data_IF_598978634116
#
_entry.id   IF_598978634116
#
_cell.length_a   1.000
_cell.length_b   1.000
_cell.length_c   1.000
_cell.angle_alpha   90.00
_cell.angle_beta   90.00
_cell.angle_gamma   90.00
#
_symmetry.space_group_name_H-M   'P 1'
#
loop_
_entity.id
_entity.type
_entity.pdbx_description
1 polymer ?
#
# COMPACT_ATOMS: atom_id res chain seq x y z
N UNK A 1 36.64 -7.35 -37.50
CA UNK A 1 36.31 -5.75 -36.80
C UNK A 1 35.54 -6.01 -36.07
N UNK A 2 35.53 -6.08 -34.62
CA UNK A 2 34.47 -6.55 -33.83
C UNK A 2 33.80 -4.89 -33.43
N UNK A 3 32.36 -4.93 -33.31
CA UNK A 3 31.41 -3.25 -32.94
C UNK A 3 30.95 -4.30 -31.80
N UNK A 4 30.76 -3.64 -30.55
CA UNK A 4 30.28 -4.18 -29.21
C UNK A 4 28.40 -4.21 -29.71
N UNK A 5 27.66 -4.48 -28.85
CA UNK A 5 26.12 -5.10 -28.71
C UNK A 5 25.84 -3.34 -27.73
N UNK A 6 24.54 -2.84 -27.94
CA UNK A 6 24.39 -1.71 -27.06
C UNK A 6 24.27 -2.33 -25.48
N UNK A 7 24.64 -1.85 -24.30
CA UNK A 7 24.99 -1.54 -23.06
C UNK A 7 23.34 -2.01 -22.55
N UNK A 8 23.47 -2.98 -21.80
CA UNK A 8 22.68 -3.24 -20.67
C UNK A 8 22.41 -2.06 -19.43
N UNK A 9 21.74 -1.44 -19.59
CA UNK A 9 21.49 -0.46 -18.28
C UNK A 9 21.02 -0.89 -17.01
N UNK A 10 21.24 -1.79 -16.09
CA UNK A 10 21.13 -2.22 -14.70
C UNK A 10 22.22 -0.96 -14.30
N UNK A 11 21.53 0.19 -13.86
CA UNK A 11 21.93 1.23 -13.23
C UNK A 11 21.80 0.60 -11.76
N UNK A 12 22.39 -0.40 -10.75
CA UNK A 12 22.36 -0.66 -9.74
C UNK A 12 22.52 0.22 -8.81
N UNK A 13 21.21 1.30 -8.09
CA UNK A 13 21.29 2.35 -7.18
C UNK A 13 21.29 1.43 -5.96
N UNK A 14 22.88 1.25 -5.81
CA UNK A 14 22.98 0.50 -4.12
C UNK A 14 22.74 1.87 -3.08
N UNK A 15 22.12 2.44 -2.74
CA UNK A 15 21.69 3.05 -1.95
C UNK A 15 21.95 2.80 -0.58
N UNK A 16 23.00 2.97 -0.26
CA UNK A 16 23.36 2.56 1.52
C UNK A 16 23.05 3.41 2.35
N UNK A 17 21.74 3.51 2.41
CA UNK A 17 21.36 4.65 3.67
C UNK A 17 20.61 3.52 4.83
N UNK A 18 21.03 3.22 5.95
CA UNK A 18 20.40 2.51 6.95
C UNK A 18 20.36 1.12 7.00
N UNK A 19 20.99 0.58 7.65
CA UNK A 19 20.71 -1.23 7.86
C UNK A 19 19.20 -0.58 9.19
N UNK A 20 17.93 -0.50 8.45
CA UNK A 20 16.98 -0.38 9.56
C UNK A 20 17.01 -2.21 9.86
N UNK A 21 16.74 -2.57 10.99
CA UNK A 21 16.80 -3.88 11.57
C UNK A 21 15.61 -4.43 10.51
N UNK A 22 16.22 -5.21 9.58
CA UNK A 22 14.83 -6.38 8.52
C UNK A 22 13.86 -6.74 10.15
N UNK A 23 12.59 -6.32 9.99
CA UNK A 23 11.87 -6.02 11.00
C UNK A 23 11.42 -7.82 10.53
N UNK A 24 11.46 -8.88 11.74
CA UNK A 24 10.83 -10.17 11.99
C UNK A 24 9.43 -10.29 11.80
N UNK A 25 8.79 -10.24 9.88
CA UNK A 25 7.47 -10.87 10.13
C UNK A 25 6.76 -11.59 10.98
N UNK A 26 7.42 -12.92 11.59
CA UNK A 26 6.94 -13.08 12.52
C UNK A 26 6.12 -12.76 13.72
N UNK A 27 7.20 -11.58 14.32
CA UNK A 27 6.71 -11.01 15.29
C UNK A 27 5.63 -9.72 14.74
N UNK A 28 5.57 -9.43 13.86
CA UNK A 28 4.93 -8.22 13.49
C UNK A 28 3.31 -8.32 12.63
N UNK A 29 3.26 -9.47 12.32
CA UNK A 29 1.93 -10.02 11.35
C UNK A 29 1.70 -11.16 12.47
N UNK A 30 0.21 -11.19 11.74
CA UNK A 30 -0.71 -12.57 11.65
C UNK A 30 -1.62 -12.72 10.43
N UNK A 31 -1.48 -14.12 10.47
CA UNK A 31 -1.74 -14.40 9.22
C UNK A 31 -3.47 -14.71 9.86
N UNK A 32 -4.00 -14.21 8.71
CA UNK A 32 -5.58 -13.89 9.46
C UNK A 32 -6.48 -15.17 8.85
N UNK A 33 -5.87 -15.81 8.10
CA UNK A 33 -6.99 -16.81 6.72
C UNK A 33 -5.61 -17.69 5.99
N UNK A 34 -6.12 -18.53 4.93
CA UNK A 34 -5.82 -18.94 3.95
C UNK A 34 -5.19 -21.12 4.14
N UNK A 35 -5.53 -21.13 5.37
CA UNK A 35 -4.94 -22.91 5.65
C UNK A 35 -4.08 -23.18 4.97
N UNK A 36 -2.83 -22.77 5.04
CA UNK A 36 -1.52 -22.58 4.67
C UNK A 36 -0.78 -22.09 3.32
N UNK A 37 -1.79 -21.00 3.02
CA UNK A 37 -1.74 -20.39 1.82
C UNK A 37 -1.05 -19.08 2.15
N UNK A 38 -0.77 -18.73 3.27
CA UNK A 38 -0.08 -17.77 3.63
C UNK A 38 1.25 -18.41 4.64
N UNK A 39 2.20 -17.77 4.03
CA UNK A 39 3.78 -18.32 4.34
C UNK A 39 4.48 -17.41 4.65
N UNK A 40 4.98 -17.68 6.32
CA UNK A 40 6.48 -16.71 6.82
C UNK A 40 7.09 -17.62 6.38
N UNK A 41 8.21 -17.25 5.51
CA UNK A 41 9.71 -18.11 5.36
C UNK A 41 10.83 -17.38 5.40
N UNK A 42 11.99 -17.68 5.20
CA UNK A 42 13.43 -17.25 5.47
C UNK A 42 13.83 -16.60 6.28
N UNK A 43 13.45 -17.40 7.14
CA UNK A 43 13.61 -16.95 8.86
C UNK A 43 12.52 -15.63 9.20
N UNK A 44 11.61 -15.67 8.69
CA UNK A 44 10.82 -14.49 9.07
C UNK A 44 10.99 -13.23 7.90
N UNK A 45 11.82 -13.17 6.79
CA UNK A 45 12.25 -12.52 6.15
C UNK A 45 11.05 -11.81 5.20
N UNK A 46 10.19 -13.27 4.65
CA UNK A 46 9.47 -13.02 3.53
C UNK A 46 8.02 -13.50 3.84
N UNK A 47 6.82 -12.73 3.31
CA UNK A 47 5.38 -13.40 3.59
C UNK A 47 5.13 -13.64 2.32
N UNK A 48 4.64 -14.60 1.56
CA UNK A 48 4.08 -15.12 1.04
C UNK A 48 2.72 -15.55 0.46
N UNK A 49 2.01 -15.13 -0.02
CA UNK A 49 0.22 -15.03 0.12
C UNK A 49 0.25 -15.82 -1.54
N UNK A 50 -0.64 -17.02 -1.32
CA UNK A 50 -0.99 -18.01 -2.77
C UNK A 50 -2.84 -17.84 -2.62
N UNK A 51 -2.94 -17.65 -3.89
CA UNK A 51 -4.59 -18.25 -4.27
C UNK A 51 -5.12 -19.41 -5.06
N UNK A 52 -5.73 -19.88 -4.98
CA UNK A 52 -6.45 -21.20 -5.79
C UNK A 52 -7.58 -21.17 -5.81
N UNK A 53 -8.30 -22.06 -6.64
CA UNK A 53 -9.82 -22.17 -6.63
C UNK A 53 -10.45 -22.62 -5.18
N UNK A 54 -9.55 -22.97 -4.23
CA UNK A 54 -10.11 -23.22 -3.35
C UNK A 54 -10.02 -22.01 -2.30
N UNK A 55 -8.96 -21.28 -2.44
CA UNK A 55 -9.02 -20.20 -1.22
C UNK A 55 -8.00 -19.29 -1.98
N UNK A 56 -8.31 -17.91 -1.23
CA UNK A 56 -7.05 -17.33 -0.88
C UNK A 56 -5.88 -17.15 -0.07
N UNK A 57 -5.53 -15.74 0.21
CA UNK A 57 -4.86 -15.56 1.77
C UNK A 57 -4.94 -14.51 2.15
N UNK A 58 -4.87 -13.99 3.48
CA UNK A 58 -4.10 -12.72 3.90
C UNK A 58 -4.04 -12.98 5.51
N UNK A 59 -3.27 -11.46 5.60
CA UNK A 59 -2.88 -11.24 7.19
C UNK A 59 -3.37 -10.06 7.52
N UNK A 60 -2.96 -9.56 8.59
CA UNK A 60 -2.74 -8.50 8.97
C UNK A 60 -2.02 -8.24 10.23
N UNK A 61 -1.53 -6.67 10.15
CA UNK A 61 -0.68 -6.47 11.28
C UNK A 61 -0.74 -6.56 12.81
N UNK A 62 -0.25 -6.75 13.54
CA UNK A 62 -0.71 -6.65 15.21
C UNK A 62 -0.54 -5.41 16.06
N UNK A 63 0.31 -4.64 15.26
CA UNK A 63 0.33 -3.19 15.52
C UNK A 63 -0.28 -2.16 14.13
N UNK A 64 -0.56 -0.90 14.27
CA UNK A 64 -0.84 0.07 13.60
C UNK A 64 -0.17 0.51 12.88
N UNK A 65 -0.58 1.24 11.40
CA UNK A 65 0.84 1.45 10.40
C UNK A 65 0.17 3.02 9.72
N UNK A 66 1.45 3.26 8.81
CA UNK A 66 0.87 4.40 7.68
C UNK A 66 2.53 4.44 6.69
N UNK A 67 1.81 4.64 5.69
CA UNK A 67 2.50 4.58 4.44
C UNK A 67 3.46 5.24 3.53
N UNK A 68 4.47 5.32 3.14
CA UNK A 68 5.37 5.80 2.27
C UNK A 68 5.44 7.39 1.26
N UNK A 69 6.64 7.66 1.00
CA UNK A 69 7.30 9.10 0.57
C UNK A 69 7.28 9.46 -0.94
N UNK A 70 6.83 8.86 -1.63
CA UNK A 70 5.97 9.32 -3.27
C UNK A 70 4.57 9.34 -3.36
N UNK A 71 4.16 10.13 -3.09
CA UNK A 71 2.81 10.54 -3.34
C UNK A 71 2.37 10.40 -4.23
N UNK A 72 0.74 9.12 -4.15
CA UNK A 72 0.19 8.96 -5.20
C UNK A 72 -1.17 9.81 -5.20
N UNK A 73 -1.80 9.80 -3.61
CA UNK A 73 -3.00 10.23 -3.55
C UNK A 73 -2.63 11.29 -1.95
N UNK A 74 -3.50 12.60 -1.63
CA UNK A 74 -3.51 13.26 -0.78
C UNK A 74 -4.47 13.51 -0.06
N UNK A 75 -5.27 13.26 1.08
CA UNK A 75 -6.59 13.10 1.03
C UNK A 75 -6.53 13.98 2.74
N UNK A 76 -7.06 15.05 2.34
CA UNK A 76 -6.71 16.10 3.76
C UNK A 76 -7.77 15.97 4.82
N UNK A 77 -7.45 16.30 5.76
CA UNK A 77 -8.36 16.92 6.82
C UNK A 77 -9.29 17.85 6.60
N UNK A 78 -10.40 17.95 6.39
CA UNK A 78 -11.44 19.09 6.02
C UNK A 78 -12.60 18.62 7.02
N UNK A 79 -12.68 18.45 7.97
CA UNK A 79 -13.57 18.49 8.81
C UNK A 79 -14.24 19.88 9.33
N UNK A 80 -13.30 20.87 8.65
CA UNK A 80 -14.25 22.10 9.03
C UNK A 80 -15.14 22.50 7.95
N UNK A 81 -15.22 21.82 6.85
CA UNK A 81 -15.98 21.45 5.83
C UNK A 81 -17.09 20.54 5.73
N UNK A 82 -17.31 19.95 7.29
CA UNK A 82 -17.80 19.03 7.49
C UNK A 82 -17.75 17.25 6.80
N UNK A 83 -15.95 17.50 6.27
CA UNK A 83 -15.53 16.02 5.49
C UNK A 83 -15.36 15.15 6.66
N UNK A 84 -15.59 14.20 6.69
CA UNK A 84 -15.10 12.52 7.79
C UNK A 84 -13.74 12.32 7.41
N UNK A 85 -12.72 12.47 8.18
CA UNK A 85 -11.27 12.17 8.57
C UNK A 85 -11.13 11.44 10.15
N UNK A 86 -10.53 10.18 8.86
CA UNK A 86 -10.08 8.96 10.48
C UNK A 86 -8.95 9.57 11.36
N UNK A 87 -9.14 10.53 12.34
CA UNK A 87 -8.51 10.73 13.40
C UNK A 87 -8.34 10.26 14.93
N UNK A 88 -9.64 9.14 15.01
CA UNK A 88 -9.70 9.06 16.45
C UNK A 88 -10.16 7.22 16.31
N UNK A 89 -10.05 6.69 15.37
CA UNK A 89 -10.13 5.44 14.78
C UNK A 89 -8.72 4.80 15.11
N UNK A 90 -8.24 4.46 15.90
CA UNK A 90 -6.92 3.23 15.31
C UNK A 90 -7.53 1.80 14.34
N UNK A 91 -5.88 2.44 13.33
CA UNK A 91 -6.51 1.48 12.57
C UNK A 91 -4.94 0.36 12.43
N UNK A 92 -5.64 -0.84 11.84
CA UNK A 92 -4.35 -1.96 11.55
C UNK A 92 -4.29 -2.15 9.97
N UNK A 93 -3.24 -2.59 9.35
CA UNK A 93 -2.71 -2.67 8.01
C UNK A 93 -2.96 -4.16 7.97
N UNK A 94 -3.89 -4.25 6.94
CA UNK A 94 -4.46 -5.90 6.33
C UNK A 94 -3.45 -5.68 5.07
N UNK A 95 -4.20 -7.38 4.49
CA UNK A 95 -3.14 -7.40 3.10
C UNK A 95 -4.00 -8.97 3.19
N UNK A 96 -4.13 -9.27 1.75
CA UNK A 96 -4.93 -10.53 0.98
C UNK A 96 -4.99 -10.21 -0.25
N UNK A 97 -4.88 -11.55 -0.92
CA UNK A 97 -4.72 -12.07 -2.34
C UNK A 97 -6.27 -13.00 -2.25
N UNK A 98 -7.12 -12.75 -3.31
CA UNK A 98 -8.54 -12.98 -3.13
C UNK A 98 -8.78 -12.88 -4.43
N UNK A 99 -10.05 -14.08 -5.24
CA UNK A 99 -10.68 -13.48 -6.45
C UNK A 99 -11.71 -12.40 -6.60
N UNK A 100 -11.37 -11.37 -7.44
CA UNK A 100 -12.46 -10.03 -7.58
C UNK A 100 -12.74 -10.22 -9.48
N UNK A 101 -13.42 -11.38 -9.64
CA UNK A 101 -13.62 -11.26 -10.99
C UNK A 101 -15.01 -10.24 -11.58
N UNK A 102 -16.10 -10.36 -10.28
CA UNK A 102 -17.13 -9.43 -10.90
C UNK A 102 -16.42 -7.90 -11.03
N UNK A 103 -15.09 -7.68 -10.56
CA UNK A 103 -14.99 -6.12 -11.20
C UNK A 103 -13.64 -6.02 -11.77
N UNK A 104 -12.70 -6.56 -11.51
CA UNK A 104 -11.21 -6.56 -10.73
C UNK A 104 -10.00 -5.78 -12.17
N UNK A 105 -10.64 -7.19 -13.39
CA UNK A 105 -10.10 -6.56 -14.73
C UNK A 105 -10.88 -6.54 -15.44
N UNK A 106 -10.99 -5.10 -16.31
CA UNK A 106 -11.45 -4.74 -17.23
C UNK A 106 -13.33 -4.60 -16.86
N UNK A 107 -13.27 -4.25 -15.49
CA UNK A 107 -14.71 -4.24 -14.55
C UNK A 107 -15.36 -5.52 -14.89
N UNK A 108 -14.35 -6.48 -14.73
CA UNK A 108 -14.96 -8.00 -14.52
C UNK A 108 -14.84 -8.86 -15.87
N UNK A 109 -14.70 -8.13 -16.87
CA UNK A 109 -15.34 -8.93 -18.25
C UNK A 109 -13.90 -9.94 -18.75
N UNK A 110 -12.98 -9.90 -18.01
CA UNK A 110 -12.12 -11.12 -17.71
C UNK A 110 -11.97 -11.80 -16.58
N UNK A 111 -12.25 -12.73 -16.38
CA UNK A 111 -12.21 -13.98 -15.24
C UNK A 111 -10.40 -14.55 -15.30
N UNK A 112 -10.57 -14.87 -14.24
CA UNK A 112 -9.41 -15.56 -13.05
C UNK A 112 -9.27 -17.25 -14.17
N UNK A 113 -7.75 -16.71 -15.00
CA UNK A 113 -8.00 -18.14 -15.69
C UNK A 113 -7.27 -19.31 -14.40
N UNK A 114 -7.90 -19.73 -13.83
CA UNK A 114 -7.60 -21.06 -12.72
C UNK A 114 -6.77 -21.76 -12.60
N UNK A 115 -6.12 -22.08 -14.25
CA UNK A 115 -5.39 -23.19 -14.93
C UNK A 115 -3.33 -22.78 -14.52
N UNK A 116 -3.74 -21.62 -14.47
CA UNK A 116 -2.57 -20.80 -14.02
C UNK A 116 -2.36 -20.80 -12.27
N UNK A 117 -3.09 -21.33 -11.87
CA UNK A 117 -3.08 -21.26 -10.21
C UNK A 117 -1.95 -22.27 -9.87
N UNK A 118 -1.13 -22.20 -8.68
CA UNK A 118 -1.33 -20.75 -7.89
C UNK A 118 -0.61 -19.45 -8.18
N UNK A 119 -1.66 -18.29 -7.94
CA UNK A 119 -0.77 -16.78 -7.84
C UNK A 119 -0.53 -16.64 -6.62
N UNK A 120 0.66 -15.83 -6.85
CA UNK A 120 1.64 -15.85 -5.48
C UNK A 120 1.97 -14.54 -5.40
N UNK A 121 1.72 -13.82 -4.18
CA UNK A 121 2.18 -12.52 -3.83
C UNK A 121 3.18 -12.72 -2.62
N UNK A 122 4.45 -11.93 -2.96
CA UNK A 122 5.36 -11.73 -1.95
C UNK A 122 6.03 -10.22 -1.55
N UNK A 123 5.39 -10.59 -0.29
CA UNK A 123 6.09 -8.97 0.85
C UNK A 123 6.94 -9.65 1.29
N UNK A 124 8.17 -8.30 1.54
CA UNK A 124 9.46 -8.09 2.39
C UNK A 124 9.57 -6.53 3.00
N UNK A 125 10.54 -6.94 3.61
CA UNK A 125 11.13 -5.61 4.22
C UNK A 125 10.07 -4.63 4.33
N UNK A 126 8.97 -5.40 5.38
CA UNK A 126 7.76 -4.18 5.92
C UNK A 126 8.63 -3.69 7.02
N UNK A 127 8.42 -2.27 7.04
CA UNK A 127 8.78 -1.34 8.37
C UNK A 127 7.82 -0.56 9.13
N UNK A 128 7.98 -0.87 10.62
CA UNK A 128 6.60 -0.23 11.24
C UNK A 128 7.98 0.72 12.49
N UNK A 129 8.48 1.66 12.14
CA UNK A 129 9.29 2.48 12.51
C UNK A 129 8.76 3.32 13.12
N UNK A 130 7.65 3.92 12.54
CA UNK A 130 6.77 5.06 13.35
C UNK A 130 5.34 5.09 13.95
N UNK A 131 5.39 3.77 14.26
CA UNK A 131 3.94 3.08 15.04
C UNK A 131 3.41 3.94 16.18
N UNK A 132 2.28 3.97 16.21
CA UNK A 132 1.72 4.07 17.66
C UNK A 132 0.93 2.99 18.03
N UNK A 133 1.43 2.60 19.29
CA UNK A 133 0.79 1.21 20.11
C UNK A 133 -0.15 1.87 20.78
N UNK A 134 -1.17 1.42 20.74
CA UNK A 134 -2.56 1.77 21.81
C UNK A 134 -2.23 0.67 22.44
N UNK A 135 -2.91 0.75 24.33
CA UNK A 135 -3.33 1.79 24.88
C UNK A 135 -2.46 2.92 25.51
N UNK A 136 -1.03 3.03 25.17
CA UNK A 136 -0.45 4.27 26.07
C UNK A 136 -1.14 5.57 25.61
N UNK A 137 -1.74 6.12 26.05
CA UNK A 137 -2.64 7.52 25.87
C UNK A 137 -1.82 8.88 25.65
N UNK A 138 -0.21 8.37 25.27
CA UNK A 138 0.73 9.21 24.55
C UNK A 138 1.04 8.26 23.25
N UNK A 139 1.42 8.36 22.17
CA UNK A 139 2.14 7.67 21.00
C UNK A 139 3.82 7.46 21.85
N UNK A 140 4.28 7.47 22.91
CA UNK A 140 5.35 7.04 23.16
C UNK A 140 6.46 6.73 22.83
N UNK A 141 5.76 5.89 21.78
CA UNK A 141 6.80 4.83 21.74
C UNK A 141 8.06 5.07 20.08
N UNK A 142 7.88 6.44 19.62
CA UNK A 142 7.95 6.86 18.34
C UNK A 142 9.15 8.24 18.60
N UNK A 143 10.59 8.03 18.67
CA UNK A 143 11.21 9.06 19.03
C UNK A 143 10.96 9.99 17.91
N UNK A 144 10.32 10.29 17.10
CA UNK A 144 10.22 10.86 15.91
C UNK A 144 8.90 11.35 15.21
N UNK A 145 7.79 12.15 15.61
CA UNK A 145 6.21 12.35 14.85
C UNK A 145 6.51 13.15 14.22
N UNK A 146 7.60 13.44 13.16
CA UNK A 146 7.65 14.52 12.09
C UNK A 146 6.19 14.28 10.96
N UNK A 147 6.54 12.95 10.71
CA UNK A 147 5.61 12.59 9.90
C UNK A 147 4.23 13.28 9.97
N UNK A 148 3.36 13.24 11.09
CA UNK A 148 2.13 13.51 11.63
C UNK A 148 2.15 14.88 11.04
N UNK A 149 2.67 15.95 11.25
CA UNK A 149 3.12 17.53 10.49
C UNK A 149 3.55 17.64 8.87
N UNK A 150 3.95 16.19 8.24
CA UNK A 150 4.33 16.40 7.22
C UNK A 150 3.58 16.77 6.24
N UNK A 151 3.56 17.82 5.09
CA UNK A 151 2.99 18.04 4.36
C UNK A 151 3.57 17.88 3.06
N UNK A 152 2.95 17.58 1.71
CA UNK A 152 4.17 17.81 0.82
C UNK A 152 4.23 19.62 0.59
N UNK A 153 5.84 18.97 0.20
CA UNK A 153 6.01 20.05 -0.11
C UNK A 153 6.28 20.59 -1.83
N UNK A 154 6.48 21.29 -2.50
CA UNK A 154 6.60 22.00 -4.02
C UNK A 154 6.78 20.63 -4.82
N UNK A 155 7.74 20.47 -4.60
CA UNK A 155 8.10 19.02 -5.11
C UNK A 155 7.73 18.06 -5.51
N UNK A 156 7.25 17.32 -4.41
CA UNK A 156 5.93 16.54 -3.95
C UNK A 156 4.56 16.79 -4.42
N UNK A 157 4.08 18.27 -4.99
CA UNK A 157 3.10 18.33 -5.50
C UNK A 157 3.25 18.61 -7.09
N UNK A 158 4.63 18.72 -7.20
CA UNK A 158 4.48 18.68 -8.87
C UNK A 158 4.94 17.11 -9.39
N UNK A 159 5.59 16.35 -8.47
CA UNK A 159 5.47 14.92 -8.80
C UNK A 159 4.05 14.23 -8.55
N UNK A 160 3.51 14.55 -7.57
CA UNK A 160 2.11 14.02 -7.54
C UNK A 160 0.83 14.33 -9.15
N UNK A 161 0.76 15.70 -9.68
CA UNK A 161 0.67 16.19 -10.30
C UNK A 161 1.04 15.26 -11.73
N UNK A 162 2.29 15.04 -12.07
CA UNK A 162 2.86 14.43 -12.91
C UNK A 162 2.27 12.75 -12.85
N UNK A 163 2.38 12.29 -11.79
CA UNK A 163 1.64 10.73 -11.69
C UNK A 163 0.76 10.75 -12.24
N UNK A 164 -0.54 11.56 -11.41
CA UNK A 164 -1.74 12.21 -11.87
C UNK A 164 -2.21 12.02 -13.34
N UNK A 165 -1.41 12.91 -13.86
CA UNK A 165 -1.53 12.83 -15.86
C UNK A 165 -0.91 11.94 -16.62
N UNK A 166 0.03 10.83 -16.05
CA UNK A 166 0.30 9.90 -17.23
C UNK A 166 -0.16 8.48 -16.85
N UNK A 167 -0.21 8.35 -15.73
CA UNK A 167 -1.09 7.10 -14.64
C UNK A 167 -2.34 7.05 -13.67
N UNK A 168 -2.66 8.07 -14.08
CA UNK A 168 -4.29 7.81 -13.28
C UNK A 168 -5.30 7.30 -14.47
N UNK A 169 -5.47 6.07 -14.43
CA UNK A 169 -6.40 5.68 -15.20
C UNK A 169 -7.89 5.74 -14.83
N UNK A 170 -8.60 5.72 -12.98
CA UNK A 170 -9.82 6.39 -12.71
C UNK A 170 -9.64 7.51 -11.18
N UNK A 171 -10.56 8.27 -11.69
CA UNK A 171 -10.29 9.65 -10.59
C UNK A 171 -12.13 9.31 -10.23
N UNK A 172 -12.76 9.27 -9.13
CA UNK A 172 -14.22 9.48 -8.88
C UNK A 172 -14.13 10.90 -8.65
N UNK A 173 -13.34 11.81 -8.51
CA UNK A 173 -13.70 13.46 -8.71
C UNK A 173 -14.34 13.91 -9.95
N UNK A 174 -13.77 13.20 -10.88
CA UNK A 174 -14.07 13.25 -12.42
C UNK A 174 -15.17 12.27 -13.04
N UNK A 175 -15.50 11.71 -12.12
CA UNK A 175 -16.92 10.69 -12.51
C UNK A 175 -18.18 11.11 -12.14
N UNK A 176 -19.00 12.35 -13.16
CA UNK A 176 -20.14 12.60 -13.25
C UNK A 176 -21.11 11.41 -13.59
N UNK A 177 -21.11 10.35 -13.74
CA UNK A 177 -21.75 9.61 -14.14
C UNK A 177 -22.40 8.96 -12.82
N UNK A 178 -20.94 8.76 -12.03
CA UNK A 178 -21.36 8.05 -10.49
C UNK A 178 -22.07 9.49 -9.31
N UNK A 179 -21.68 10.24 -9.65
CA UNK A 179 -22.51 11.63 -8.85
C UNK A 179 -22.86 12.23 -9.69
N UNK A 180 -24.35 12.31 -10.12
CA UNK A 180 -25.42 13.04 -11.31
C UNK A 180 -25.48 14.01 -10.47
N UNK A 181 -25.62 14.43 -9.49
CA UNK A 181 -26.00 15.38 -8.15
C UNK A 181 -24.93 16.41 -7.94
N UNK A 182 -23.62 16.51 -8.55
CA UNK A 182 -22.49 17.06 -7.78
C UNK A 182 -21.59 15.75 -7.16
N UNK A 183 -20.39 16.43 -7.52
CA UNK A 183 -19.14 15.77 -7.21
C UNK A 183 -18.82 15.88 -5.33
N UNK A 184 -18.46 14.79 -4.64
CA UNK A 184 -18.10 14.84 -3.07
C UNK A 184 -17.38 16.23 -3.26
N UNK A 185 -17.26 17.01 -1.88
CA UNK A 185 -17.03 18.21 -1.50
C UNK A 185 -15.07 18.39 -1.50
N UNK A 186 -14.30 17.18 -1.31
CA UNK A 186 -13.31 17.31 -1.17
C UNK A 186 -12.41 17.25 -2.36
N UNK A 187 -13.08 16.75 -3.49
CA UNK A 187 -12.50 17.07 -4.65
C UNK A 187 -12.14 18.35 -4.86
N UNK A 188 -12.72 19.61 -4.61
CA UNK A 188 -12.58 20.93 -5.08
C UNK A 188 -11.66 21.78 -4.49
N UNK A 189 -10.39 21.25 -3.48
CA UNK A 189 -9.93 21.68 -2.20
C UNK A 189 -8.46 21.40 -2.77
#
# INVERSE_FOLDING_TARGET
MAGAPPLCWVVLVVCLLGFAGAGNLNKELEITWGGGRAKIVNGGRMLTLSLDKGSGSGFRSRNQFYVDGTPIREFKNMESLGIPFPKRQPMRLQSSLWNADDWATRGGRVKTDWSNAPFTAAYRNMNADRTCIWPSSSCSSSKDHSWLSQRLDSAGYRKLKWVRRNYMVYDYCADSKRFPHGLPPECNV
#
